data_IF_087036735890
#
_entry.id   IF_087036735890
#
_cell.length_a   1.000
_cell.length_b   1.000
_cell.length_c   1.000
_cell.angle_alpha   90.00
_cell.angle_beta   90.00
_cell.angle_gamma   90.00
#
_symmetry.space_group_name_H-M   'P 1'
#
loop_
_entity.id
_entity.type
_entity.pdbx_description
1 polymer ?
#
# COMPACT_ATOMS: atom_id res chain seq x y z
N UNK A 1 24.00 15.04 -51.44
CA UNK A 1 24.63 14.37 -50.71
C UNK A 1 23.59 14.45 -49.66
N UNK A 2 23.13 13.50 -49.34
CA UNK A 2 21.84 12.99 -48.53
C UNK A 2 22.76 12.58 -46.66
N UNK A 3 22.46 13.57 -45.83
CA UNK A 3 22.58 13.59 -44.44
C UNK A 3 21.95 12.50 -43.63
N UNK A 4 22.77 11.43 -43.49
CA UNK A 4 22.14 10.55 -42.80
C UNK A 4 21.90 11.09 -41.22
N UNK A 5 20.73 11.31 -40.87
CA UNK A 5 19.87 10.85 -39.22
C UNK A 5 20.11 10.38 -38.38
N UNK A 6 21.25 10.14 -37.63
CA UNK A 6 21.10 9.08 -36.44
C UNK A 6 20.97 9.54 -35.83
N UNK A 7 20.08 9.18 -34.88
CA UNK A 7 19.54 10.01 -33.56
C UNK A 7 19.97 9.02 -32.24
N UNK A 8 20.79 9.65 -31.78
CA UNK A 8 21.11 9.51 -30.73
C UNK A 8 20.58 9.08 -28.93
N UNK A 9 19.78 8.10 -28.67
CA UNK A 9 19.01 7.97 -27.76
C UNK A 9 20.14 7.47 -26.55
N UNK A 10 19.88 8.54 -25.60
CA UNK A 10 20.78 8.83 -24.27
C UNK A 10 19.78 7.66 -23.56
N UNK A 11 20.52 6.71 -23.42
CA UNK A 11 19.42 5.63 -21.71
C UNK A 11 19.72 6.71 -21.06
N UNK A 12 18.48 7.09 -20.36
CA UNK A 12 18.26 7.89 -18.75
C UNK A 12 18.93 6.76 -17.91
N UNK A 13 19.80 7.02 -17.31
CA UNK A 13 19.72 6.09 -15.87
C UNK A 13 18.71 6.19 -15.30
N UNK A 14 17.84 4.91 -15.34
CA UNK A 14 16.81 4.87 -14.50
C UNK A 14 16.88 4.88 -12.98
N UNK A 15 17.14 6.02 -12.51
CA UNK A 15 17.19 5.91 -10.63
C UNK A 15 16.51 4.69 -9.97
N UNK A 16 17.23 3.87 -9.59
CA UNK A 16 16.57 2.81 -9.08
C UNK A 16 15.71 3.22 -7.69
N UNK A 17 14.39 3.64 -8.23
CA UNK A 17 13.56 3.65 -7.18
C UNK A 17 12.93 2.11 -6.13
N UNK A 18 13.03 2.20 -5.42
CA UNK A 18 12.30 0.61 -4.79
C UNK A 18 10.70 0.91 -4.94
N UNK A 19 10.39 -0.36 -5.40
CA UNK A 19 8.51 -0.27 -5.91
C UNK A 19 7.90 0.01 -4.65
N UNK A 20 7.63 0.86 -4.49
CA UNK A 20 6.07 1.11 -3.07
C UNK A 20 4.96 0.81 -4.35
N UNK A 21 4.14 1.20 -2.96
CA UNK A 21 2.88 1.07 -3.18
C UNK A 21 1.67 1.78 -1.76
N UNK A 22 1.03 2.05 -1.45
CA UNK A 22 0.25 2.65 -0.60
C UNK A 22 -1.26 2.47 -1.04
N UNK A 23 -1.96 1.75 0.14
CA UNK A 23 -3.68 1.59 0.45
C UNK A 23 -3.93 1.74 1.86
N UNK A 24 -4.90 1.62 1.79
CA UNK A 24 -5.77 1.28 3.64
C UNK A 24 -5.53 0.05 3.52
N UNK A 25 -5.80 -0.30 5.37
CA UNK A 25 -5.88 -0.72 5.83
C UNK A 25 -6.76 -2.29 5.31
N UNK A 26 -6.79 -3.51 5.29
CA UNK A 26 -7.29 -4.61 4.44
C UNK A 26 -7.11 -4.23 3.14
N UNK A 27 -7.00 -3.51 2.40
CA UNK A 27 -6.44 -4.04 1.31
C UNK A 27 -5.49 -5.02 0.85
N UNK A 28 -5.26 -5.75 -0.13
CA UNK A 28 -4.37 -6.73 -0.66
C UNK A 28 -3.29 -5.64 -1.59
N UNK A 29 -1.93 -5.22 -1.35
CA UNK A 29 -1.15 -4.59 -2.09
C UNK A 29 -0.36 -5.08 -3.19
N UNK A 30 -0.10 -4.81 -4.38
CA UNK A 30 0.61 -5.64 -5.30
C UNK A 30 1.92 -4.61 -6.34
N UNK A 31 3.61 -5.33 -6.45
CA UNK A 31 4.10 -4.34 -7.09
C UNK A 31 4.79 -5.39 -7.66
N UNK A 32 5.64 -4.91 -8.38
CA UNK A 32 6.75 -5.58 -9.43
C UNK A 32 7.73 -5.14 -9.36
N UNK A 33 9.04 -5.56 -8.73
CA UNK A 33 10.35 -5.22 -8.54
C UNK A 33 11.04 -4.89 -9.79
N UNK A 34 11.89 -4.25 -10.43
CA UNK A 34 12.29 -4.33 -11.76
C UNK A 34 14.11 -5.16 -11.35
N UNK A 35 13.66 -6.29 -12.05
CA UNK A 35 14.68 -7.44 -12.03
C UNK A 35 14.71 -7.93 -13.73
N UNK A 36 16.03 -6.73 -13.79
CA UNK A 36 16.50 -6.55 -15.19
C UNK A 36 17.72 -6.87 -15.43
N UNK A 37 18.29 -8.05 -16.03
CA UNK A 37 19.70 -8.37 -16.22
C UNK A 37 20.50 -7.94 -17.63
N UNK A 38 21.55 -7.46 -17.78
CA UNK A 38 22.24 -7.50 -18.82
C UNK A 38 22.59 -8.72 -19.71
N UNK A 39 22.52 -9.00 -20.46
CA UNK A 39 22.93 -10.53 -20.87
C UNK A 39 23.68 -10.36 -22.80
N UNK A 40 23.81 -11.17 -23.17
CA UNK A 40 24.25 -10.66 -24.29
C UNK A 40 23.87 -12.25 -25.43
N UNK A 41 22.73 -12.20 -26.60
CA UNK A 41 22.41 -12.94 -27.52
C UNK A 41 23.30 -13.51 -28.22
N UNK A 42 23.04 -14.77 -28.87
CA UNK A 42 24.16 -15.14 -29.62
C UNK A 42 24.34 -14.85 -31.30
N UNK A 43 23.72 -13.10 -31.02
CA UNK A 43 24.16 -12.18 -32.51
C UNK A 43 25.24 -11.55 -31.49
N UNK A 44 25.55 -11.46 -30.09
CA UNK A 44 26.36 -10.38 -29.82
C UNK A 44 25.70 -9.50 -29.12
N UNK A 45 24.72 -9.09 -29.72
CA UNK A 45 23.91 -7.79 -29.07
C UNK A 45 23.41 -8.38 -27.16
N UNK A 46 23.79 -6.79 -27.04
CA UNK A 46 22.89 -6.61 -25.65
C UNK A 46 21.23 -6.77 -25.29
N UNK A 47 20.88 -7.40 -24.60
CA UNK A 47 19.36 -7.95 -24.20
C UNK A 47 19.43 -8.02 -22.98
N UNK A 48 18.19 -7.08 -22.49
CA UNK A 48 17.53 -7.40 -21.11
C UNK A 48 16.88 -8.82 -20.64
N UNK A 49 17.22 -9.29 -19.36
CA UNK A 49 16.70 -10.69 -19.30
C UNK A 49 15.88 -10.89 -18.22
N UNK A 50 14.55 -10.59 -17.71
CA UNK A 50 13.99 -10.86 -16.89
C UNK A 50 13.03 -11.84 -16.64
N UNK A 51 12.25 -11.99 -15.78
CA UNK A 51 11.54 -13.37 -15.23
C UNK A 51 11.21 -14.32 -16.20
N UNK A 52 11.17 -15.55 -16.39
CA UNK A 52 10.18 -16.42 -17.17
C UNK A 52 10.39 -17.55 -16.87
N UNK A 53 10.06 -18.81 -17.46
CA UNK A 53 9.76 -20.12 -17.02
C UNK A 53 11.25 -20.73 -16.73
N UNK A 54 12.51 -20.42 -17.25
CA UNK A 54 13.84 -20.56 -17.08
C UNK A 54 14.41 -19.70 -16.30
N UNK A 55 14.01 -18.80 -15.68
CA UNK A 55 14.60 -18.08 -14.74
C UNK A 55 13.32 -16.98 -13.69
N UNK A 56 13.29 -18.21 -12.96
CA UNK A 56 11.89 -17.56 -11.81
C UNK A 56 12.93 -17.12 -10.67
N UNK A 57 11.69 -15.66 -10.64
CA UNK A 57 12.17 -15.00 -9.16
C UNK A 57 12.34 -15.54 -7.54
N UNK A 58 13.03 -15.08 -6.60
CA UNK A 58 12.73 -16.27 -5.47
C UNK A 58 13.11 -14.80 -4.78
N UNK A 59 12.18 -14.74 -3.61
CA UNK A 59 12.39 -14.27 -2.44
C UNK A 59 14.00 -14.40 -1.87
N UNK A 60 14.19 -12.95 -1.38
CA UNK A 60 15.77 -13.12 -0.21
C UNK A 60 15.45 -13.16 1.07
N UNK A 61 15.96 -13.58 1.82
CA UNK A 61 16.03 -13.75 3.32
C UNK A 61 16.85 -12.66 3.80
N UNK A 62 16.35 -11.58 4.22
CA UNK A 62 16.78 -10.24 4.89
C UNK A 62 18.16 -10.43 5.66
N UNK A 63 18.02 -12.00 6.50
CA UNK A 63 19.28 -11.77 7.34
C UNK A 63 20.15 -12.34 6.81
N UNK A 64 20.35 -13.62 6.39
CA UNK A 64 21.57 -14.18 5.40
C UNK A 64 21.59 -14.08 3.84
N UNK A 65 20.73 -13.33 3.44
CA UNK A 65 21.02 -12.97 2.07
C UNK A 65 21.06 -14.01 1.18
N UNK A 66 20.44 -14.81 1.45
CA UNK A 66 20.34 -16.39 0.77
C UNK A 66 18.69 -16.11 -0.22
N UNK A 67 18.70 -17.03 -1.20
CA UNK A 67 17.28 -17.31 -1.89
C UNK A 67 16.49 -18.26 -1.09
N UNK A 68 15.02 -17.67 -0.71
CA UNK A 68 13.97 -18.46 -0.68
C UNK A 68 13.40 -19.47 -1.90
N UNK A 69 13.52 -20.46 -1.59
CA UNK A 69 12.21 -21.81 -2.73
C UNK A 69 11.59 -20.96 -2.46
N UNK A 70 10.42 -21.12 -1.00
CA UNK A 70 8.91 -21.04 -1.11
C UNK A 70 8.42 -19.42 -1.61
N UNK A 71 7.67 -19.32 -2.75
CA UNK A 71 6.84 -18.17 -3.13
C UNK A 71 6.35 -17.68 -2.22
N UNK A 72 6.25 -17.92 -0.93
CA UNK A 72 5.44 -17.68 0.28
C UNK A 72 6.80 -17.01 1.09
N UNK A 73 6.33 -15.94 1.65
CA UNK A 73 7.48 -15.32 2.74
C UNK A 73 6.07 -14.24 4.08
N UNK A 74 6.56 -15.00 4.95
CA UNK A 74 5.41 -14.52 5.90
C UNK A 74 6.55 -13.39 6.71
N UNK A 75 5.98 -12.05 7.35
CA UNK A 75 6.95 -11.08 7.90
C UNK A 75 5.77 -11.11 9.31
N UNK A 76 6.22 -11.29 10.54
CA UNK A 76 5.52 -11.55 11.72
C UNK A 76 5.12 -9.80 12.30
N UNK A 77 3.51 -9.59 12.38
CA UNK A 77 3.52 -8.32 12.28
C UNK A 77 2.87 -7.40 11.29
N UNK A 78 3.26 -7.64 10.51
CA UNK A 78 3.11 -6.84 8.92
C UNK A 78 1.92 -7.80 8.00
N UNK A 79 2.39 -8.63 7.31
CA UNK A 79 1.43 -9.53 6.86
C UNK A 79 2.22 -10.53 5.80
N UNK A 80 1.55 -11.40 5.10
CA UNK A 80 1.83 -12.25 3.81
C UNK A 80 2.60 -11.63 2.57
N UNK A 81 3.44 -12.29 1.85
CA UNK A 81 3.72 -11.82 0.56
C UNK A 81 3.53 -13.30 -0.21
N UNK A 82 2.99 -12.83 -1.69
CA UNK A 82 3.42 -13.78 -2.13
C UNK A 82 3.81 -13.41 -3.14
N UNK A 83 4.48 -14.22 -3.91
CA UNK A 83 5.54 -14.33 -5.04
C UNK A 83 5.06 -14.72 -6.62
N UNK A 84 4.91 -14.21 -7.52
CA UNK A 84 4.99 -14.50 -8.95
C UNK A 84 6.40 -14.90 -9.23
N UNK A 85 6.83 -15.57 -9.12
CA UNK A 85 8.34 -16.56 -9.63
C UNK A 85 8.52 -16.18 -11.62
N UNK A 86 7.48 -16.40 -12.29
CA UNK A 86 7.77 -15.71 -13.61
C UNK A 86 7.32 -14.64 -13.86
N UNK A 87 6.70 -13.70 -12.96
CA UNK A 87 6.45 -12.15 -13.50
C UNK A 87 7.38 -11.64 -12.54
N UNK A 88 8.04 -11.76 -11.16
CA UNK A 88 8.20 -11.19 -10.50
C UNK A 88 7.35 -10.30 -9.97
N UNK A 89 6.05 -10.67 -9.77
CA UNK A 89 5.15 -9.80 -8.95
C UNK A 89 4.69 -9.91 -7.47
N UNK A 90 4.76 -9.35 -6.71
CA UNK A 90 4.81 -9.38 -5.64
C UNK A 90 3.12 -8.85 -4.95
N UNK A 91 2.77 -10.01 -3.96
CA UNK A 91 1.35 -9.57 -3.84
C UNK A 91 1.59 -9.19 -2.42
N UNK A 92 1.49 -8.19 -1.98
CA UNK A 92 1.03 -8.27 -0.18
C UNK A 92 -0.04 -8.70 0.33
N UNK A 93 -0.33 -9.19 1.66
CA UNK A 93 -1.63 -9.31 2.02
C UNK A 93 -1.27 -8.73 3.25
N UNK A 94 -1.69 -7.52 4.19
CA UNK A 94 -1.20 -6.84 5.57
C UNK A 94 -2.12 -8.06 6.16
N UNK A 95 -1.33 -7.90 7.55
CA UNK A 95 -1.93 -8.63 8.63
C UNK A 95 -3.38 -7.68 9.50
N UNK A 96 -4.22 -8.12 9.33
CA UNK A 96 -5.39 -7.46 10.55
C UNK A 96 -4.99 -6.90 11.85
N UNK A 97 -5.60 -5.22 11.49
CA UNK A 97 -4.53 -4.53 12.05
C UNK A 97 -2.69 -3.60 12.07
N UNK A 98 -2.59 -4.24 11.09
CA UNK A 98 -1.31 -3.44 10.52
C UNK A 98 -1.60 -2.21 9.72
N UNK A 99 -0.75 -1.30 10.15
CA UNK A 99 -0.31 0.06 9.71
C UNK A 99 0.88 0.51 9.92
N UNK A 100 1.36 1.28 9.00
CA UNK A 100 2.63 2.39 8.83
C UNK A 100 3.21 1.69 7.86
N UNK A 101 4.25 1.82 7.53
CA UNK A 101 5.77 1.02 6.39
C UNK A 101 5.68 -0.16 6.91
N UNK A 102 5.73 -1.26 5.51
CA UNK A 102 6.20 -2.60 6.09
C UNK A 102 7.57 -2.46 5.87
N UNK A 103 8.20 -3.85 6.10
CA UNK A 103 9.68 -3.25 6.15
C UNK A 103 9.97 -4.24 4.66
N UNK A 104 8.88 -4.81 4.06
CA UNK A 104 8.95 -5.37 2.69
C UNK A 104 9.72 -6.26 2.42
N UNK A 105 9.87 -6.94 1.60
CA UNK A 105 10.63 -7.87 0.54
C UNK A 105 11.14 -7.70 -0.79
N UNK A 106 12.55 -8.33 -0.53
CA UNK A 106 13.99 -8.70 -1.06
C UNK A 106 13.83 -9.06 -2.21
N UNK A 107 13.32 -8.80 -3.43
CA UNK A 107 13.03 -9.64 -4.79
C UNK A 107 14.81 -10.55 -5.57
N UNK A 108 14.97 -11.22 -6.01
CA UNK A 108 16.12 -11.63 -6.54
C UNK A 108 15.98 -12.73 -7.87
N UNK A 109 16.77 -12.31 -9.04
CA UNK A 109 16.76 -13.36 -10.20
C UNK A 109 18.06 -12.96 -10.73
N UNK A 110 17.80 -14.80 -10.49
CA UNK A 110 19.77 -15.29 -11.09
C UNK A 110 19.67 -15.32 -12.52
N UNK A 111 20.86 -15.59 -13.16
CA UNK A 111 20.36 -15.96 -14.42
C UNK A 111 21.19 -15.83 -15.75
N UNK A 112 21.93 -16.76 -16.23
CA UNK A 112 23.19 -17.26 -16.75
C UNK A 112 22.74 -16.04 -18.48
N UNK A 113 24.11 -15.28 -18.52
CA UNK A 113 24.13 -14.12 -19.36
C UNK A 113 24.91 -14.74 -20.22
N UNK A 114 25.87 -15.93 -19.91
CA UNK A 114 26.67 -16.08 -21.23
C UNK A 114 27.02 -17.80 -21.59
N UNK A 115 27.62 -18.18 -22.71
CA UNK A 115 27.53 -19.58 -22.93
C UNK A 115 29.28 -19.62 -23.07
N UNK A 116 29.19 -20.55 -22.70
CA UNK A 116 31.21 -21.28 -23.21
C UNK A 116 31.09 -21.16 -24.94
N UNK A 117 32.51 -21.52 -25.20
CA UNK A 117 32.86 -22.06 -26.45
C UNK A 117 31.90 -23.31 -27.14
N UNK A 118 31.19 -24.17 -26.32
CA UNK A 118 30.98 -25.16 -26.37
C UNK A 118 29.16 -24.97 -26.41
N UNK A 119 28.99 -24.07 -25.95
CA UNK A 119 27.65 -23.68 -25.86
C UNK A 119 26.93 -23.87 -24.11
N UNK A 120 27.85 -24.40 -23.85
CA UNK A 120 27.43 -25.22 -21.80
C UNK A 120 27.48 -23.63 -20.98
N UNK A 121 26.50 -23.38 -20.21
CA UNK A 121 26.25 -22.48 -19.60
C UNK A 121 27.40 -22.43 -18.54
N UNK A 122 27.95 -21.38 -18.37
CA UNK A 122 29.27 -21.10 -17.64
C UNK A 122 29.04 -20.37 -16.31
N UNK A 123 29.39 -21.73 -15.11
CA UNK A 123 28.98 -20.65 -13.89
C UNK A 123 29.71 -19.69 -13.67
N UNK A 124 30.80 -18.93 -14.10
CA UNK A 124 31.29 -17.31 -14.08
C UNK A 124 30.48 -16.64 -14.77
N UNK A 125 29.05 -17.02 -16.11
CA UNK A 125 28.52 -16.29 -16.42
C UNK A 125 26.97 -15.94 -15.46
N UNK A 126 26.71 -16.09 -14.37
CA UNK A 126 25.62 -16.17 -13.85
C UNK A 126 25.55 -14.57 -13.10
N UNK A 127 24.80 -14.18 -13.11
CA UNK A 127 24.46 -12.82 -12.67
C UNK A 127 23.33 -12.70 -11.80
N UNK A 128 23.12 -11.89 -11.14
CA UNK A 128 21.90 -11.43 -10.30
C UNK A 128 21.47 -10.09 -10.15
N UNK A 129 20.36 -9.69 -10.17
CA UNK A 129 19.56 -8.57 -9.91
C UNK A 129 18.52 -8.75 -8.41
N UNK A 130 19.03 -7.74 -8.15
CA UNK A 130 17.91 -7.98 -6.79
C UNK A 130 16.95 -6.42 -6.62
N UNK A 131 15.98 -6.05 -6.13
CA UNK A 131 15.24 -4.96 -5.65
C UNK A 131 14.26 -5.55 -5.02
N UNK A 132 13.65 -4.03 -4.14
CA UNK A 132 12.86 -4.56 -3.05
C UNK A 132 11.73 -3.81 -3.30
N UNK A 133 10.22 -4.12 -3.08
CA UNK A 133 9.16 -4.01 -3.28
C UNK A 133 8.93 -3.28 -1.41
N UNK A 134 8.29 -2.27 -1.03
CA UNK A 134 8.00 -1.63 0.27
C UNK A 134 6.65 -1.31 -0.07
N UNK A 135 5.52 -1.59 1.01
CA UNK A 135 4.47 -1.19 1.04
C UNK A 135 4.09 -0.10 2.17
N UNK A 136 3.46 1.05 2.41
CA UNK A 136 2.53 1.49 3.15
C UNK A 136 0.86 1.21 3.53
N UNK A 137 0.56 0.99 4.49
CA UNK A 137 -1.19 0.74 4.81
C UNK A 137 -1.39 1.89 6.07
N UNK A 138 -1.99 2.45 5.54
CA UNK A 138 -2.82 3.44 5.91
C UNK A 138 -4.62 3.45 6.98
N UNK A 139 -5.05 3.89 7.77
CA UNK A 139 -6.03 3.91 8.12
C UNK A 139 -7.31 4.10 7.31
N UNK A 140 -8.23 4.11 7.17
CA UNK A 140 -9.40 4.50 6.74
C UNK A 140 -9.69 5.96 7.39
N UNK A 141 -9.85 6.80 6.71
CA UNK A 141 -9.54 8.16 7.36
C UNK A 141 -10.58 8.98 6.70
N UNK A 142 -11.35 10.18 7.40
CA UNK A 142 -12.27 10.86 6.96
C UNK A 142 -11.94 12.52 7.24
N UNK A 143 -12.53 13.49 6.80
CA UNK A 143 -12.25 14.68 6.67
C UNK A 143 -13.57 15.56 6.73
N UNK A 144 -14.59 16.13 7.88
CA UNK A 144 -15.50 17.00 8.41
C UNK A 144 -15.10 18.09 8.69
N UNK A 145 -16.15 19.24 8.69
CA UNK A 145 -16.40 20.49 9.16
C UNK A 145 -17.21 19.86 10.69
N UNK A 146 -16.91 20.64 11.58
CA UNK A 146 -17.85 20.76 12.90
C UNK A 146 -19.17 20.71 12.57
N UNK A 147 -19.54 19.51 13.44
CA UNK A 147 -20.92 19.23 13.43
C UNK A 147 -21.61 18.51 11.87
N UNK A 148 -20.70 17.99 11.56
CA UNK A 148 -21.04 17.46 10.07
C UNK A 148 -21.08 15.69 10.95
N UNK A 149 -21.68 14.97 10.43
CA UNK A 149 -21.46 13.26 10.52
C UNK A 149 -20.62 13.22 9.15
N UNK A 150 -19.95 12.04 9.74
CA UNK A 150 -18.84 11.56 9.24
C UNK A 150 -18.61 10.38 8.93
N UNK A 151 -18.14 9.42 7.51
CA UNK A 151 -18.64 8.00 7.52
C UNK A 151 -17.07 7.49 7.04
N UNK A 152 -16.62 6.33 7.25
CA UNK A 152 -16.05 5.39 6.34
C UNK A 152 -16.12 4.02 6.90
N UNK A 153 -15.93 3.25 5.64
CA UNK A 153 -15.96 1.63 5.57
C UNK A 153 -14.35 1.58 5.72
N UNK A 154 -13.97 0.81 6.84
CA UNK A 154 -12.71 0.36 7.14
C UNK A 154 -12.90 -1.03 6.26
N UNK A 155 -12.19 -1.62 5.60
CA UNK A 155 -11.95 -2.99 5.14
C UNK A 155 -11.35 -4.09 5.85
N UNK A 156 -11.59 -5.52 5.65
CA UNK A 156 -11.17 -6.68 6.44
C UNK A 156 -10.21 -7.29 5.34
N UNK A 157 -8.98 -8.26 6.02
CA UNK A 157 -8.58 -9.08 5.39
C UNK A 157 -8.24 -10.14 6.37
N UNK A 158 -8.25 -11.72 6.09
CA UNK A 158 -7.85 -12.64 6.93
C UNK A 158 -6.07 -12.61 7.09
N UNK A 159 -5.73 -12.19 6.64
CA UNK A 159 -3.95 -12.45 6.42
C UNK A 159 -3.45 -13.31 5.86
N UNK A 160 -4.77 -13.71 5.29
CA UNK A 160 -4.80 -15.33 3.87
C UNK A 160 -5.77 -15.35 3.03
N UNK A 161 -4.92 -14.92 1.91
CA UNK A 161 -6.12 -14.94 0.69
C UNK A 161 -7.11 -16.40 0.57
N UNK A 162 -6.45 -17.58 1.00
CA UNK A 162 -7.43 -18.47 0.46
C UNK A 162 -8.80 -18.83 2.19
N UNK A 163 -8.63 -17.34 2.73
CA UNK A 163 -9.61 -17.31 3.97
C UNK A 163 -11.15 -16.40 3.57
N UNK A 164 -12.08 -16.61 3.48
CA UNK A 164 -12.67 -15.84 3.80
C UNK A 164 -13.27 -14.62 4.63
N UNK A 165 -13.59 -13.58 4.86
CA UNK A 165 -14.89 -12.91 5.35
C UNK A 165 -15.76 -13.44 5.43
N UNK A 166 -16.17 -13.90 7.12
CA UNK A 166 -18.03 -14.73 7.38
C UNK A 166 -19.03 -13.17 7.06
N UNK A 167 -19.69 -13.02 5.87
CA UNK A 167 -20.78 -11.98 5.64
C UNK A 167 -21.42 -12.39 6.70
N UNK A 168 -21.96 -13.22 6.97
CA UNK A 168 -23.21 -13.72 8.21
C UNK A 168 -23.19 -13.28 9.39
N UNK A 169 -21.79 -12.92 9.59
CA UNK A 169 -21.83 -12.11 11.06
C UNK A 169 -21.14 -10.56 11.01
N UNK A 170 -22.14 -9.71 11.64
CA UNK A 170 -21.83 -8.44 11.50
C UNK A 170 -21.06 -7.74 12.11
N UNK A 171 -20.36 -6.58 11.22
CA UNK A 171 -18.93 -5.95 11.85
C UNK A 171 -19.44 -5.48 13.45
N UNK A 172 -18.80 -5.58 14.61
CA UNK A 172 -18.94 -4.68 15.56
C UNK A 172 -17.75 -4.02 16.30
N UNK A 173 -17.68 -3.40 16.98
CA UNK A 173 -16.52 -2.70 17.91
C UNK A 173 -15.85 -3.68 18.94
N UNK A 174 -14.90 -3.20 18.81
CA UNK A 174 -13.79 -4.56 19.80
C UNK A 174 -14.59 -4.86 20.95
N UNK A 175 -15.53 -4.45 21.43
CA UNK A 175 -16.11 -4.75 22.99
C UNK A 175 -18.16 -5.57 22.62
N UNK A 176 -18.31 -5.72 21.06
CA UNK A 176 -18.77 -6.58 20.18
C UNK A 176 -20.31 -5.89 20.60
N UNK A 177 -20.43 -4.19 20.68
CA UNK A 177 -21.46 -3.32 20.40
C UNK A 177 -20.88 -2.75 18.92
N UNK A 178 -22.31 -2.27 18.73
CA UNK A 178 -22.28 -1.26 17.25
C UNK A 178 -22.80 0.07 17.45
N UNK A 179 -22.75 0.10 19.05
CA UNK A 179 -22.44 1.81 19.40
C UNK A 179 -21.56 2.31 20.36
N UNK A 180 -20.86 2.99 20.09
CA UNK A 180 -19.48 3.60 21.53
C UNK A 180 -19.89 5.33 21.34
N UNK A 181 -20.09 5.59 22.77
CA UNK A 181 -20.52 6.83 22.61
C UNK A 181 -19.23 7.65 23.62
N UNK A 182 -18.24 8.84 22.65
CA UNK A 182 -17.12 9.34 23.05
C UNK A 182 -17.84 10.67 24.09
N UNK A 183 -17.76 10.61 25.23
CA UNK A 183 -18.35 11.90 26.25
C UNK A 183 -18.20 13.10 25.49
N UNK A 184 -19.24 14.02 25.60
CA UNK A 184 -18.56 15.78 25.57
C UNK A 184 -18.14 15.39 23.58
N UNK A 185 -18.10 14.37 22.56
CA UNK A 185 -17.46 14.36 21.66
C UNK A 185 -18.58 13.96 20.00
N UNK A 186 -19.24 13.04 20.65
CA UNK A 186 -20.27 12.53 20.01
C UNK A 186 -20.18 11.11 19.87
N UNK A 187 -20.85 10.47 19.15
CA UNK A 187 -21.14 8.61 19.08
C UNK A 187 -20.99 8.04 17.77
N UNK A 188 -20.05 6.72 18.04
CA UNK A 188 -19.65 6.04 16.74
C UNK A 188 -21.09 5.25 16.67
N UNK A 189 -21.22 4.30 15.32
CA UNK A 189 -22.43 3.52 14.79
C UNK A 189 -21.23 3.05 14.14
N UNK A 190 -21.74 1.27 14.11
CA UNK A 190 -21.15 0.60 12.80
C UNK A 190 -22.08 -0.47 12.16
N UNK A 191 -22.36 -0.14 10.94
CA UNK A 191 -23.47 -0.66 10.41
C UNK A 191 -23.28 -2.22 10.07
N UNK A 192 -23.69 -3.45 9.95
CA UNK A 192 -23.36 -4.52 9.54
C UNK A 192 -22.42 -5.07 8.59
N UNK A 193 -22.85 -3.68 7.57
CA UNK A 193 -21.76 -3.72 6.21
C UNK A 193 -20.52 -3.35 6.33
N UNK A 194 -20.06 -2.94 7.97
CA UNK A 194 -18.93 -2.27 8.57
C UNK A 194 -18.82 -0.98 8.26
N UNK A 195 -19.65 -0.20 7.60
CA UNK A 195 -19.58 1.41 8.00
C UNK A 195 -19.87 1.89 9.11
N UNK A 196 -19.02 2.62 9.28
CA UNK A 196 -18.88 3.13 10.59
C UNK A 196 -19.02 4.81 10.29
N UNK A 197 -19.82 5.21 11.15
CA UNK A 197 -20.80 6.54 11.20
C UNK A 197 -20.09 7.64 12.63
N UNK A 198 -19.36 8.65 11.98
CA UNK A 198 -19.65 9.27 13.30
C UNK A 198 -20.48 10.36 13.37
N UNK A 199 -21.30 10.33 14.29
CA UNK A 199 -22.18 11.52 14.91
C UNK A 199 -21.65 12.49 15.83
N UNK A 200 -21.16 14.25 15.66
CA UNK A 200 -21.09 14.61 16.60
C UNK A 200 -21.51 15.18 17.41
N UNK A 201 -21.24 15.38 18.69
CA UNK A 201 -21.81 16.90 19.58
C UNK A 201 -21.93 18.16 19.14
N UNK A 202 -22.82 18.46 19.52
CA UNK A 202 -23.01 19.81 19.37
C UNK A 202 -22.15 20.38 20.00
N UNK A 203 -20.98 21.67 19.27
CA UNK A 203 -20.39 22.51 19.17
C UNK A 203 -18.21 21.83 20.03
N UNK A 204 -17.82 20.74 19.70
CA UNK A 204 -16.74 20.46 19.81
C UNK A 204 -15.69 20.67 19.01
N UNK A 205 -14.66 20.63 19.39
CA UNK A 205 -13.38 21.15 18.14
C UNK A 205 -11.81 20.40 18.59
N UNK A 206 -12.15 19.26 19.58
CA UNK A 206 -11.29 18.52 20.05
C UNK A 206 -10.60 17.38 19.25
N UNK A 207 -9.64 16.92 19.37
CA UNK A 207 -9.61 15.24 18.46
C UNK A 207 -10.64 13.76 18.77
N UNK A 208 -11.01 13.39 17.88
CA UNK A 208 -12.03 12.24 17.98
C UNK A 208 -11.06 11.06 17.38
N UNK A 209 -10.82 10.16 19.09
CA UNK A 209 -10.50 9.14 19.04
C UNK A 209 -10.78 7.98 17.95
N UNK A 210 -9.62 7.75 17.57
CA UNK A 210 -9.91 6.53 16.34
C UNK A 210 -10.82 5.25 16.96
N UNK A 211 -11.36 4.55 15.82
CA UNK A 211 -12.58 3.52 16.54
C UNK A 211 -11.86 2.40 16.04
N UNK A 212 -11.30 1.49 16.54
CA UNK A 212 -11.43 -0.46 16.01
C UNK A 212 -12.65 -1.04 15.35
N UNK A 213 -12.84 -1.60 14.21
CA UNK A 213 -13.56 -1.94 14.35
C UNK A 213 -13.47 -4.11 14.01
N UNK A 214 -13.91 -4.93 14.14
CA UNK A 214 -13.96 -6.22 14.32
C UNK A 214 -14.92 -6.98 13.53
N UNK A 215 -14.48 -7.92 12.54
CA UNK A 215 -15.06 -9.24 11.63
C UNK A 215 -14.27 -10.28 12.12
N UNK A 216 -15.02 -11.07 12.07
CA UNK A 216 -15.19 -12.69 11.75
C UNK A 216 -14.84 -13.16 10.59
N UNK A 217 -13.60 -14.21 9.99
CA UNK A 217 -13.51 -14.78 8.95
C UNK A 217 -14.02 -16.19 8.98
N UNK A 218 -14.62 -16.77 8.39
CA UNK A 218 -14.92 -18.37 8.05
C UNK A 218 -15.11 -19.34 9.36
N UNK A 219 -13.33 -19.04 9.84
CA UNK A 219 -12.57 -19.78 10.55
C UNK A 219 -12.73 -19.75 11.89
N UNK A 220 -13.67 -18.33 12.25
CA UNK A 220 -14.23 -17.85 13.49
C UNK A 220 -12.66 -16.56 14.13
N UNK A 221 -11.80 -16.36 12.84
CA UNK A 221 -10.30 -15.49 13.43
C UNK A 221 -10.99 -14.27 13.07
N UNK A 222 -10.68 -13.31 14.37
CA UNK A 222 -10.65 -12.23 14.16
C UNK A 222 -10.02 -11.66 13.30
N UNK A 223 -10.64 -10.33 12.34
CA UNK A 223 -9.69 -9.22 11.52
C UNK A 223 -10.13 -8.13 12.26
N UNK A 224 -9.19 -7.13 12.14
CA UNK A 224 -9.38 -5.48 12.77
C UNK A 224 -9.20 -4.64 11.89
N UNK A 225 -9.79 -3.55 11.86
CA UNK A 225 -9.32 -2.33 11.20
C UNK A 225 -9.99 -1.20 11.69
N UNK A 226 -9.42 0.03 11.79
CA UNK A 226 -9.58 1.09 12.33
C UNK A 226 -9.79 1.87 11.50
N UNK A 227 -10.35 3.10 11.77
CA UNK A 227 -11.50 4.19 11.15
C UNK A 227 -10.75 5.60 12.18
N UNK A 228 -10.03 6.34 11.66
CA UNK A 228 -9.58 7.89 12.28
C UNK A 228 -10.09 9.03 11.11
N UNK A 229 -10.83 9.69 12.04
CA UNK A 229 -11.31 11.04 11.52
C UNK A 229 -11.04 12.11 12.16
N UNK A 230 -10.55 13.18 11.18
CA UNK A 230 -10.60 14.39 11.45
C UNK A 230 -11.59 16.01 11.42
N UNK A 231 -12.18 16.17 12.64
CA UNK A 231 -12.80 17.50 12.47
C UNK A 231 -11.95 18.98 12.36
N UNK A 232 -12.14 19.42 11.17
CA UNK A 232 -12.04 20.97 10.98
C UNK A 232 -12.74 22.15 11.25
N UNK A 233 -12.17 23.28 12.65
CA UNK A 233 -12.81 24.09 12.35
C UNK A 233 -12.72 25.08 11.46
N UNK A 234 -13.89 25.39 10.72
CA UNK A 234 -14.59 26.33 9.74
C UNK A 234 -14.29 27.49 10.37
N UNK A 235 -13.53 28.55 10.52
CA UNK A 235 -13.33 30.18 10.40
C UNK A 235 -13.92 30.54 9.67
N UNK A 236 -14.91 31.26 9.03
CA UNK A 236 -14.99 32.33 8.31
C UNK A 236 -14.83 33.76 8.39
N UNK A 237 -13.95 34.19 7.66
CA UNK A 237 -13.57 35.66 7.75
C UNK A 237 -13.97 36.15 6.14
N UNK A 238 -14.78 37.22 6.47
CA UNK A 238 -15.33 38.40 5.68
C UNK A 238 -13.81 39.13 5.39
N UNK A 239 -13.68 39.93 3.86
CA UNK A 239 -12.73 40.30 4.00
C UNK A 239 -12.99 41.81 3.51
N UNK A 240 -11.95 42.62 3.32
CA UNK A 240 -13.21 44.24 3.19
C UNK A 240 -13.55 44.93 1.84
N UNK A 241 -14.20 43.37 1.34
CA UNK A 241 -15.49 43.69 0.21
C UNK A 241 -16.41 43.04 0.53
N UNK A 242 -16.68 42.58 1.73
CA UNK A 242 -17.39 41.68 2.06
C UNK A 242 -17.91 40.38 1.61
N UNK A 243 -16.43 39.55 0.93
CA UNK A 243 -16.50 38.02 0.63
C UNK A 243 -16.17 37.59 1.65
N UNK A 244 -17.47 36.36 1.06
CA UNK A 244 -17.18 35.41 2.81
C UNK A 244 -15.64 34.68 2.08
N UNK A 245 -14.38 34.31 2.83
CA UNK A 245 -13.15 33.55 2.26
C UNK A 245 -13.32 32.74 3.78
N UNK A 246 -13.48 31.05 3.08
CA UNK A 246 -13.41 30.09 3.62
C UNK A 246 -11.57 29.79 4.01
N UNK A 247 -11.60 29.99 5.15
CA UNK A 247 -9.90 29.72 5.61
C UNK A 247 -9.86 28.21 6.33
N UNK A 248 -9.43 26.77 5.88
CA UNK A 248 -9.58 25.93 6.42
C UNK A 248 -7.40 26.14 6.87
N UNK A 249 -7.75 25.77 8.51
CA UNK A 249 -6.43 25.83 9.10
C UNK A 249 -6.04 24.47 9.63
N UNK A 250 -5.21 23.68 8.71
CA UNK A 250 -4.66 22.46 9.28
C UNK A 250 -3.58 22.71 9.83
N UNK A 251 -3.16 22.32 10.80
CA UNK A 251 -1.61 21.73 11.81
C UNK A 251 -1.14 23.24 12.04
N UNK A 252 -1.90 24.81 11.92
CA UNK A 252 -1.52 26.10 12.27
C UNK A 252 -0.68 26.21 10.72
N UNK A 253 -0.61 25.45 9.94
CA UNK A 253 -0.37 26.21 8.50
C UNK A 253 -1.52 27.29 8.15
N UNK A 254 -0.90 28.18 7.53
CA UNK A 254 -2.82 29.05 6.73
C UNK A 254 -2.61 28.68 5.27
N UNK A 255 -3.62 27.62 5.19
CA UNK A 255 -3.51 27.37 3.35
C UNK A 255 -4.57 28.68 2.75
N UNK A 256 -4.34 29.47 2.22
CA UNK A 256 -5.60 30.47 1.19
C UNK A 256 -5.76 29.83 0.03
N UNK A 257 -7.23 29.43 0.10
CA UNK A 257 -7.97 29.08 -1.04
C UNK A 257 -8.66 30.31 -1.56
N UNK A 258 -8.25 30.68 -2.57
CA UNK A 258 -9.36 31.95 -3.44
C UNK A 258 -10.47 31.13 -4.03
N UNK A 259 -11.62 31.54 -4.20
CA UNK A 259 -12.85 30.82 -4.66
C UNK A 259 -12.71 31.76 -5.18
N UNK A 260 -12.65 31.59 -6.98
CA UNK A 260 -13.16 32.41 -7.97
C UNK A 260 -14.88 32.30 -8.21
N UNK A 261 -15.93 33.48 -7.71
CA UNK A 261 -17.20 32.79 -8.47
C UNK A 261 -16.52 33.29 -9.87
N UNK A 262 -17.47 32.98 -10.26
CA UNK A 262 -18.00 32.93 -12.42
C UNK A 262 -19.32 33.40 -11.77
#
# INVERSE_FOLDING_TARGET
MDGLYIPTVTPKELEREDKTSMDVQGVSQTGTPELAIEGTNNNGEKVKITPDFDYMSKFVDPTTGNVINDPISTVEGEGIYYLDGLTGKVTFVPDPGFTGTAEGVTVSLTTSVGRDKDGRVSDNALKTATDKYTQTVTTVTSIGKKSATQTGKPIFTEGDIRVSINDAVPVTFEDSTTTKTVSGLGSYTVAADGTVTFTPEAEFTEPVPAVTVVHEDVNETKASATYTLTVLPVTSFVDKGGREILQLMVNKQKLKFQVIAS
#
